data_IF_380910833521
#
_entry.id   IF_380910833521
#
_cell.length_a   1.000
_cell.length_b   1.000
_cell.length_c   1.000
_cell.angle_alpha   90.00
_cell.angle_beta   90.00
_cell.angle_gamma   90.00
#
_symmetry.space_group_name_H-M   'P 1'
#
loop_
_entity.id
_entity.type
_entity.pdbx_description
1 polymer ?
#
# COMPACT_ATOMS: atom_id res chain seq x y z
N UNK A 1 20.04 11.06 -2.41
CA UNK A 1 19.77 10.07 -3.31
C UNK A 1 18.56 9.16 -2.62
N UNK A 2 19.20 8.66 -1.84
CA UNK A 2 18.07 7.58 -1.30
C UNK A 2 16.86 7.88 -0.77
N UNK A 3 17.04 9.22 0.53
CA UNK A 3 15.78 9.47 1.10
C UNK A 3 15.25 10.03 -0.22
N UNK A 4 15.17 10.56 -0.98
CA UNK A 4 14.46 10.81 -1.84
C UNK A 4 13.36 9.67 -2.50
N UNK A 5 14.18 8.86 -2.56
CA UNK A 5 13.66 7.59 -3.38
C UNK A 5 12.30 7.46 -2.64
N UNK A 6 13.23 7.25 -1.55
CA UNK A 6 12.08 6.67 -0.26
C UNK A 6 10.79 7.43 -0.14
N UNK A 7 10.93 9.16 0.01
CA UNK A 7 10.02 9.84 0.39
C UNK A 7 8.96 9.76 -0.86
N UNK A 8 9.42 9.79 -2.70
CA UNK A 8 8.48 9.57 -3.15
C UNK A 8 8.07 8.29 -3.41
N UNK A 9 8.52 7.28 -3.13
CA UNK A 9 7.75 6.01 -2.81
C UNK A 9 6.47 5.86 -2.47
N UNK A 10 6.98 6.20 -0.72
CA UNK A 10 6.37 6.54 0.49
C UNK A 10 4.76 7.74 0.17
N UNK A 11 4.93 8.59 -0.48
CA UNK A 11 4.20 9.62 -0.72
C UNK A 11 3.10 9.19 -2.17
N UNK A 12 4.26 8.58 -3.27
CA UNK A 12 3.46 7.39 -4.03
C UNK A 12 2.27 6.61 -3.26
N UNK A 13 2.39 5.64 -2.44
CA UNK A 13 1.99 4.78 -1.61
C UNK A 13 0.51 5.12 -0.66
N UNK A 14 0.98 6.36 -0.56
CA UNK A 14 -0.10 7.31 0.67
C UNK A 14 -0.94 7.61 -0.63
N UNK A 15 -0.49 8.02 -2.15
CA UNK A 15 -1.43 8.58 -2.72
C UNK A 15 -2.61 7.37 -3.38
N UNK A 16 -1.62 6.10 -3.57
CA UNK A 16 -2.99 4.90 -3.99
C UNK A 16 -3.63 4.34 -3.23
N UNK A 17 -3.03 4.83 -1.61
CA UNK A 17 -4.30 4.15 -1.15
C UNK A 17 -5.13 5.24 -0.74
N UNK A 18 -5.29 6.74 -0.48
CA UNK A 18 -5.77 7.44 -0.86
C UNK A 18 -6.94 7.35 -1.36
N UNK A 19 -6.47 7.09 -2.98
CA UNK A 19 -7.15 6.78 -3.79
C UNK A 19 -8.44 5.69 -3.59
N UNK A 20 -7.98 4.10 -3.21
CA UNK A 20 -8.38 2.85 -3.56
C UNK A 20 -9.57 3.21 -2.51
N UNK A 21 -9.28 4.34 -1.00
CA UNK A 21 -10.34 4.68 0.25
C UNK A 21 -11.26 5.46 -0.59
N UNK A 22 -11.19 6.45 -1.33
CA UNK A 22 -12.18 6.95 -1.84
C UNK A 22 -12.85 6.48 -2.95
N UNK A 23 -12.51 5.67 -3.80
CA UNK A 23 -12.94 4.96 -4.26
C UNK A 23 -13.19 3.06 -4.56
N UNK A 24 -13.24 2.94 -3.09
CA UNK A 24 -14.05 1.74 -2.67
C UNK A 24 -15.01 1.47 -3.40
N UNK A 25 -16.06 2.53 -3.66
CA UNK A 25 -17.42 1.76 -4.29
C UNK A 25 -17.15 1.35 -5.51
N UNK A 26 -16.47 1.80 -6.05
CA UNK A 26 -16.50 2.15 -7.94
C UNK A 26 -15.89 0.59 -8.05
N UNK A 27 -15.02 -0.02 -7.01
CA UNK A 27 -13.98 -1.15 -6.93
C UNK A 27 -14.73 -2.15 -6.25
N UNK A 28 -15.74 -1.88 -5.63
CA UNK A 28 -16.49 -3.11 -5.20
C UNK A 28 -17.75 -3.56 -5.84
N UNK A 29 -17.72 -2.26 -7.31
CA UNK A 29 -18.91 -2.68 -8.36
C UNK A 29 -17.79 -3.86 -9.36
N UNK A 30 -16.76 -3.40 -9.29
CA UNK A 30 -15.56 -4.58 -9.94
C UNK A 30 -15.12 -5.69 -9.75
N UNK A 31 -15.00 -5.36 -8.65
CA UNK A 31 -14.48 -7.20 -7.27
C UNK A 31 -15.95 -7.72 -6.49
N UNK A 32 -16.61 -7.36 -7.10
CA UNK A 32 -17.54 -7.57 -6.12
C UNK A 32 -18.31 -7.54 -4.72
N UNK A 33 -19.18 -7.51 -4.24
CA UNK A 33 -19.70 -6.83 -3.09
C UNK A 33 -19.36 -7.66 -1.76
N UNK A 34 -17.84 -8.76 -1.75
CA UNK A 34 -18.02 -9.52 -0.88
C UNK A 34 -16.68 -8.98 -0.72
N UNK A 35 -15.86 -8.24 -1.19
CA UNK A 35 -14.39 -7.35 -1.31
C UNK A 35 -14.31 -5.99 -0.68
N UNK A 36 -15.40 -5.47 -0.43
CA UNK A 36 -15.42 -3.72 0.05
C UNK A 36 -14.43 -3.67 1.27
N UNK A 37 -14.68 -4.61 2.21
CA UNK A 37 -13.85 -4.83 3.61
C UNK A 37 -12.41 -4.88 3.17
N UNK A 38 -11.70 -5.52 2.37
CA UNK A 38 -10.80 -6.25 1.97
C UNK A 38 -10.12 -5.28 1.15
N UNK A 39 -10.79 -4.37 0.81
CA UNK A 39 -10.36 -3.34 -0.57
C UNK A 39 -10.04 -2.26 0.22
N UNK A 40 -11.28 -1.39 1.55
CA UNK A 40 -10.85 -1.20 2.55
C UNK A 40 -9.65 -0.83 3.82
N UNK A 41 -9.38 -2.15 3.71
CA UNK A 41 -8.02 -2.81 4.96
C UNK A 41 -6.75 -2.57 4.11
N UNK A 42 -7.14 -2.44 2.61
CA UNK A 42 -5.75 -2.91 1.85
C UNK A 42 -5.22 -1.21 1.68
N UNK A 43 -6.29 -0.49 1.67
CA UNK A 43 -6.01 0.72 1.36
C UNK A 43 -5.37 1.65 2.55
N UNK A 44 -5.82 1.16 4.00
CA UNK A 44 -5.57 1.76 5.18
C UNK A 44 -4.30 1.30 5.54
N UNK A 45 -3.64 0.18 5.11
CA UNK A 45 -2.47 -0.47 5.21
C UNK A 45 -1.57 0.35 4.07
N UNK A 46 -1.79 0.09 2.97
CA UNK A 46 -1.01 1.46 1.79
C UNK A 46 -0.90 2.70 2.15
N UNK A 47 -1.77 3.57 3.04
CA UNK A 47 -1.65 4.89 3.24
C UNK A 47 -0.42 4.52 4.80
N UNK A 48 -1.31 3.34 5.90
CA UNK A 48 -0.50 3.91 6.90
C UNK A 48 1.20 3.65 6.23
N UNK A 49 1.63 2.07 5.56
CA UNK A 49 3.10 1.79 4.95
C UNK A 49 3.34 3.29 4.17
N UNK A 50 2.85 3.98 3.46
CA UNK A 50 3.21 5.16 3.34
C UNK A 50 3.72 6.72 4.22
N UNK A 51 3.09 6.28 5.49
CA UNK A 51 3.38 7.35 6.44
C UNK A 51 4.50 6.77 7.29
N UNK A 52 4.56 5.19 7.60
CA UNK A 52 5.86 4.94 8.11
C UNK A 52 6.45 5.19 7.15
N UNK A 53 6.79 4.97 6.10
CA UNK A 53 7.99 5.09 4.78
C UNK A 53 8.25 6.33 5.16
N UNK A 54 7.72 7.43 5.31
CA UNK A 54 8.12 9.21 4.90
C UNK A 54 8.90 9.28 6.41
N UNK A 55 8.26 8.64 8.12
CA UNK A 55 8.86 8.28 8.97
C UNK A 55 10.74 8.01 9.18
N UNK A 56 10.43 7.02 8.48
CA UNK A 56 11.44 6.08 8.01
C UNK A 56 12.70 6.91 7.44
N UNK A 57 11.77 7.53 6.25
CA UNK A 57 12.91 8.16 5.46
C UNK A 57 13.88 9.73 5.74
N UNK A 58 13.13 10.18 6.92
CA UNK A 58 13.67 11.11 7.61
C UNK A 58 14.52 11.08 9.02
N UNK A 59 14.03 10.12 9.19
CA UNK A 59 14.96 9.55 10.35
C UNK A 59 16.15 8.47 10.41
N UNK A 60 15.72 7.58 9.34
CA UNK A 60 16.58 6.68 9.20
C UNK A 60 16.97 6.44 7.61
N UNK A 61 17.13 7.18 7.15
CA UNK A 61 17.73 7.46 5.39
C UNK A 61 18.79 5.51 4.94
N UNK A 62 18.46 4.67 5.34
CA UNK A 62 19.76 3.35 4.83
C UNK A 62 18.79 2.68 3.87
N UNK A 63 20.51 2.43 3.46
CA UNK A 63 20.29 1.07 1.75
C UNK A 63 19.16 -0.14 2.68
N UNK A 64 19.25 -0.53 3.68
CA UNK A 64 19.34 -1.73 4.24
C UNK A 64 17.53 -1.63 4.65
N UNK A 65 17.34 -0.61 5.17
CA UNK A 65 15.78 -0.09 5.77
C UNK A 65 15.28 0.14 4.47
N UNK A 66 15.34 0.79 3.28
CA UNK A 66 15.24 0.70 2.27
C UNK A 66 14.51 -0.71 1.59
N UNK A 67 15.37 -1.21 1.68
CA UNK A 67 15.30 -2.69 0.81
C UNK A 67 14.02 -3.61 1.55
N UNK A 68 14.12 -3.15 2.89
CA UNK A 68 13.46 -3.80 3.77
C UNK A 68 12.23 -3.17 3.72
N UNK A 69 11.76 -2.17 3.96
CA UNK A 69 10.45 -1.53 3.40
C UNK A 69 9.83 -1.97 2.49
N UNK A 70 10.79 -1.58 1.42
CA UNK A 70 10.34 -1.83 -0.17
C UNK A 70 9.83 -3.72 0.11
N UNK A 71 10.78 -4.24 0.47
CA UNK A 71 10.10 -6.02 0.63
C UNK A 71 8.70 -6.23 1.33
N UNK A 72 8.75 -5.66 2.18
CA UNK A 72 8.11 -5.70 3.40
C UNK A 72 6.66 -5.20 1.92
N UNK A 73 6.48 -4.01 1.75
CA UNK A 73 5.29 -3.48 0.94
C UNK A 73 5.06 -4.29 -0.11
N UNK A 74 5.80 -5.41 -0.51
CA UNK A 74 5.51 -5.96 -2.23
C UNK A 74 5.29 -7.23 -1.51
N UNK A 75 5.01 -7.92 0.00
CA UNK A 75 4.72 -9.00 0.57
C UNK A 75 2.93 -8.50 0.84
N UNK A 76 3.30 -7.32 1.32
CA UNK A 76 1.87 -6.95 1.72
C UNK A 76 0.82 -6.99 0.34
N UNK A 77 1.14 -6.10 -0.36
CA UNK A 77 0.78 -6.10 -2.00
C UNK A 77 0.40 -7.73 -2.78
N UNK A 78 1.61 -8.68 -2.49
CA UNK A 78 1.05 -10.39 -3.06
C UNK A 78 -0.04 -10.86 -2.05
N UNK A 79 0.07 -10.36 -0.78
CA UNK A 79 -0.99 -10.99 0.39
C UNK A 79 -2.46 -10.60 -0.12
N UNK A 80 -2.28 -9.45 -0.58
CA UNK A 80 -3.61 -8.45 -0.73
C UNK A 80 -4.14 -9.59 -2.67
N UNK A 81 -2.96 -9.40 -3.37
CA UNK A 81 -3.36 -9.65 -4.41
C UNK A 81 -3.86 -11.26 -5.05
N UNK A 82 -3.54 -12.22 -3.79
CA UNK A 82 -4.23 -13.45 -3.82
C UNK A 82 -5.12 -13.45 -2.90
N UNK A 83 -5.83 -12.74 -1.56
CA UNK A 83 -6.78 -12.49 -1.35
C UNK A 83 -7.73 -12.30 -2.35
N UNK A 84 -7.85 -10.98 -2.99
CA UNK A 84 -8.75 -10.35 -4.10
C UNK A 84 -8.81 -11.31 -5.02
N UNK A 85 -7.81 -12.39 -5.56
CA UNK A 85 -7.63 -13.32 -6.80
C UNK A 85 -8.93 -14.50 -6.00
N UNK A 86 -8.93 -14.54 -4.81
CA UNK A 86 -9.82 -15.98 -4.35
C UNK A 86 -11.04 -15.44 -4.21
N UNK A 87 -11.44 -14.48 -4.19
CA UNK A 87 -12.27 -13.74 -3.89
C UNK A 87 -13.39 -13.19 -5.03
N UNK A 88 -12.65 -13.49 -6.12
CA UNK A 88 -13.17 -13.21 -7.83
C UNK A 88 -13.71 -14.38 -8.40
N UNK A 89 -13.56 -15.27 -7.79
CA UNK A 89 -14.30 -17.00 -7.98
C UNK A 89 -15.55 -17.31 -7.66
#
# INVERSE_FOLDING_TARGET
MIQILLLLFSLILVVIGWYFKKHVTDLEVLFSNHNKQTISHFAYTLCFSGILGIILGIFMPSKVVALFFISFVLIVSAIFSIRLSQKMR
#
